data_IF_583753295899
#
_entry.id   IF_583753295899
#
_cell.length_a   1.000
_cell.length_b   1.000
_cell.length_c   1.000
_cell.angle_alpha   90.00
_cell.angle_beta   90.00
_cell.angle_gamma   90.00
#
_symmetry.space_group_name_H-M   'P 1'
#
loop_
_entity.id
_entity.type
_entity.pdbx_description
1 polymer ?
#
# COMPACT_ATOMS: atom_id res chain seq x y z
N UNK A 1 -50.82 -41.80 -15.02
CA UNK A 1 -51.31 -40.32 -15.10
C UNK A 1 -51.48 -39.62 -14.12
N UNK A 2 -52.71 -40.68 -13.15
CA UNK A 2 -53.23 -40.14 -11.72
C UNK A 2 -51.79 -39.94 -11.06
N UNK A 3 -50.57 -41.08 -10.92
CA UNK A 3 -49.72 -40.60 -9.65
C UNK A 3 -48.68 -39.56 -10.39
N UNK A 4 -48.68 -39.47 -11.25
CA UNK A 4 -47.04 -38.10 -11.90
C UNK A 4 -48.30 -36.80 -11.33
N UNK A 5 -49.36 -36.80 -11.72
CA UNK A 5 -50.15 -35.57 -11.34
C UNK A 5 -50.40 -34.98 -9.77
N UNK A 6 -50.30 -36.49 -8.79
CA UNK A 6 -50.09 -36.21 -7.77
C UNK A 6 -48.88 -35.95 -6.79
N UNK A 7 -47.79 -36.41 -7.68
CA UNK A 7 -46.26 -36.55 -7.26
C UNK A 7 -46.19 -34.92 -7.55
N UNK A 8 -47.00 -34.27 -9.06
CA UNK A 8 -46.17 -32.57 -9.32
C UNK A 8 -47.59 -32.01 -8.29
N UNK A 9 -48.06 -32.40 -8.00
CA UNK A 9 -48.94 -31.47 -6.34
C UNK A 9 -48.11 -31.84 -5.25
N UNK A 10 -47.78 -32.37 -5.03
CA UNK A 10 -46.67 -32.34 -3.81
C UNK A 10 -45.61 -31.98 -3.79
N UNK A 11 -44.80 -32.14 -4.92
CA UNK A 11 -43.75 -31.22 -5.04
C UNK A 11 -44.00 -29.72 -5.03
N UNK A 12 -45.69 -29.63 -6.13
CA UNK A 12 -45.51 -27.76 -6.31
C UNK A 12 -46.07 -27.35 -4.96
N UNK A 13 -46.41 -27.94 -4.14
CA UNK A 13 -46.99 -27.73 -2.27
C UNK A 13 -45.87 -27.43 -1.50
N UNK A 14 -44.71 -28.50 -1.61
CA UNK A 14 -43.71 -28.38 -0.60
C UNK A 14 -42.96 -27.22 -0.91
N UNK A 15 -43.08 -26.92 -2.58
CA UNK A 15 -42.11 -25.52 -3.20
C UNK A 15 -42.50 -24.35 -2.62
N UNK A 16 -44.22 -24.33 -2.74
CA UNK A 16 -45.03 -23.33 -2.52
C UNK A 16 -44.84 -22.69 -0.76
N UNK A 17 -44.71 -23.35 -0.19
CA UNK A 17 -44.39 -23.64 1.23
C UNK A 17 -43.05 -22.99 1.76
N UNK A 18 -42.28 -23.95 1.40
CA UNK A 18 -40.86 -24.04 1.42
C UNK A 18 -40.20 -22.23 0.95
N UNK A 19 -40.60 -21.83 -0.21
CA UNK A 19 -40.51 -20.55 -0.49
C UNK A 19 -41.21 -19.20 -0.21
N UNK A 20 -42.70 -19.39 0.20
CA UNK A 20 -43.22 -18.81 1.06
C UNK A 20 -42.33 -18.32 2.47
N UNK A 21 -42.33 -19.38 3.11
CA UNK A 21 -41.00 -18.91 4.32
C UNK A 21 -40.23 -18.21 4.29
N UNK A 22 -38.92 -18.78 3.20
CA UNK A 22 -38.03 -18.43 2.72
C UNK A 22 -38.06 -16.44 2.27
N UNK A 23 -39.06 -16.18 1.31
CA UNK A 23 -39.10 -14.87 0.54
C UNK A 23 -39.79 -13.96 2.09
N UNK A 24 -40.61 -14.33 3.20
CA UNK A 24 -41.15 -13.71 4.37
C UNK A 24 -40.11 -13.57 5.12
N UNK A 25 -39.24 -14.31 5.25
CA UNK A 25 -37.52 -14.10 6.08
C UNK A 25 -36.60 -13.35 5.37
N UNK A 26 -36.79 -13.39 4.08
CA UNK A 26 -35.62 -12.44 3.23
C UNK A 26 -36.51 -10.67 3.55
N UNK A 27 -37.90 -10.35 3.61
CA UNK A 27 -38.54 -9.44 2.97
C UNK A 27 -38.23 -8.85 5.42
N UNK A 28 -38.35 -9.77 5.99
CA UNK A 28 -38.18 -9.15 7.55
C UNK A 28 -36.65 -8.89 7.73
N UNK A 29 -35.61 -10.01 7.15
CA UNK A 29 -34.30 -9.46 7.50
C UNK A 29 -33.66 -8.09 6.56
N UNK A 30 -34.59 -7.66 5.32
CA UNK A 30 -34.24 -6.09 4.60
C UNK A 30 -34.86 -5.24 5.58
N UNK A 31 -36.54 -5.47 5.87
CA UNK A 31 -36.91 -4.30 7.06
C UNK A 31 -35.73 -4.00 7.87
N UNK A 32 -35.28 -5.29 8.53
CA UNK A 32 -34.77 -4.72 9.74
C UNK A 32 -33.37 -3.93 9.48
N UNK A 33 -32.92 -4.29 8.27
CA UNK A 33 -31.30 -3.40 8.27
C UNK A 33 -31.98 -1.79 7.78
N UNK A 34 -32.86 -1.90 7.03
CA UNK A 34 -33.68 -0.58 6.61
C UNK A 34 -33.85 0.43 7.79
N UNK A 35 -34.43 -0.46 8.88
CA UNK A 35 -34.77 -0.19 10.22
C UNK A 35 -33.18 0.58 10.84
N UNK A 36 -32.09 0.75 10.29
CA UNK A 36 -30.72 1.06 11.50
C UNK A 36 -30.81 2.29 11.20
N UNK A 37 -30.26 2.64 12.25
CA UNK A 37 -29.84 4.31 12.69
C UNK A 37 -28.61 4.73 12.59
N UNK A 38 -27.73 5.06 11.49
CA UNK A 38 -26.47 5.40 11.59
C UNK A 38 -26.83 7.22 11.98
N UNK A 39 -25.44 6.82 12.91
CA UNK A 39 -24.75 8.09 13.90
C UNK A 39 -23.72 8.71 13.48
N UNK A 40 -22.48 8.02 12.72
CA UNK A 40 -21.15 8.65 12.13
C UNK A 40 -21.06 8.47 10.55
N UNK A 41 -20.53 8.85 9.89
CA UNK A 41 -20.17 8.80 9.21
C UNK A 41 -19.75 7.35 7.87
N UNK A 42 -18.95 6.30 8.81
CA UNK A 42 -19.10 5.23 8.39
C UNK A 42 -20.19 4.62 8.26
N UNK A 43 -20.89 4.38 9.56
CA UNK A 43 -22.38 3.63 9.47
C UNK A 43 -23.10 4.02 8.28
N UNK A 44 -23.37 5.26 8.40
CA UNK A 44 -24.41 6.11 6.82
C UNK A 44 -23.48 5.35 5.80
N UNK A 45 -22.60 5.68 5.31
CA UNK A 45 -22.10 4.69 4.67
C UNK A 45 -22.73 3.37 3.77
N UNK A 46 -22.01 2.98 5.33
CA UNK A 46 -22.35 1.32 4.98
C UNK A 46 -23.87 0.97 5.65
N UNK A 47 -24.62 1.99 5.57
CA UNK A 47 -26.48 2.21 5.46
C UNK A 47 -26.43 2.49 4.03
N UNK A 48 -26.05 3.35 3.71
CA UNK A 48 -26.33 3.79 1.99
C UNK A 48 -26.67 2.20 1.24
N UNK A 49 -24.96 1.93 1.54
CA UNK A 49 -24.87 1.04 0.45
C UNK A 49 -25.46 -0.28 0.92
N UNK A 50 -26.24 -0.26 1.75
CA UNK A 50 -27.08 -1.65 1.83
C UNK A 50 -28.60 -1.22 1.75
N UNK A 51 -28.96 0.09 1.46
CA UNK A 51 -30.20 0.39 0.85
C UNK A 51 -29.97 0.41 -0.63
N UNK A 52 -28.97 0.71 -0.88
CA UNK A 52 -28.62 0.09 -2.65
C UNK A 52 -29.10 -0.98 -3.16
N UNK A 53 -27.99 -1.45 -2.62
CA UNK A 53 -28.22 -3.16 -2.68
C UNK A 53 -29.87 -4.12 -2.37
N UNK A 54 -30.36 -3.33 -1.59
CA UNK A 54 -31.76 -3.66 -0.77
C UNK A 54 -32.63 -3.17 -2.42
N UNK A 55 -32.38 -2.00 -2.86
CA UNK A 55 -33.32 -1.13 -4.02
C UNK A 55 -32.83 -1.77 -4.89
N UNK A 56 -31.59 -2.65 -5.42
CA UNK A 56 -31.62 -3.48 -6.58
C UNK A 56 -32.29 -4.90 -6.55
N UNK A 57 -32.23 -5.44 -5.24
CA UNK A 57 -33.03 -6.47 -5.28
C UNK A 57 -34.62 -7.03 -5.26
N UNK A 58 -34.74 -5.34 -5.29
CA UNK A 58 -36.73 -4.94 -4.76
C UNK A 58 -37.31 -5.88 -5.87
N UNK A 59 -37.58 -5.69 -7.02
CA UNK A 59 -37.53 -6.35 -7.95
C UNK A 59 -37.82 -7.88 -7.97
N UNK A 60 -36.20 -8.67 -7.81
CA UNK A 60 -36.29 -9.89 -7.86
C UNK A 60 -37.57 -10.45 -6.73
N UNK A 61 -36.92 -10.01 -5.23
CA UNK A 61 -38.03 -10.11 -4.15
C UNK A 61 -39.23 -10.46 -4.41
N UNK A 62 -40.10 -9.17 -5.07
CA UNK A 62 -41.51 -9.09 -5.45
C UNK A 62 -41.87 -10.18 -6.03
N UNK A 63 -41.33 -10.94 -6.84
CA UNK A 63 -40.80 -11.42 -8.43
C UNK A 63 -41.32 -12.67 -7.86
N UNK A 64 -40.51 -13.27 -6.68
CA UNK A 64 -40.09 -14.29 -5.68
C UNK A 64 -41.92 -14.43 -5.16
N UNK A 65 -41.69 -13.44 -4.82
CA UNK A 65 -43.71 -13.36 -3.92
C UNK A 65 -44.18 -13.46 -4.53
N UNK A 66 -44.65 -13.15 -6.03
CA UNK A 66 -45.88 -13.35 -6.92
C UNK A 66 -45.67 -14.77 -7.35
N UNK A 67 -44.32 -15.30 -7.93
CA UNK A 67 -44.17 -16.77 -7.97
C UNK A 67 -44.80 -17.57 -6.87
N UNK A 68 -44.79 -17.32 -5.72
CA UNK A 68 -45.49 -17.91 -3.93
C UNK A 68 -47.03 -18.05 -4.39
N UNK A 69 -47.31 -16.81 -4.96
CA UNK A 69 -48.91 -16.59 -5.16
C UNK A 69 -49.10 -17.38 -6.71
N UNK A 70 -48.57 -17.66 -7.32
CA UNK A 70 -49.30 -17.94 -8.63
C UNK A 70 -48.92 -19.96 -7.94
N UNK A 71 -48.30 -20.28 -7.58
CA UNK A 71 -47.81 -21.49 -7.07
C UNK A 71 -48.97 -21.95 -6.34
N UNK A 72 -49.73 -21.12 -5.51
CA UNK A 72 -50.80 -21.16 -4.31
C UNK A 72 -52.40 -21.41 -5.25
N UNK A 73 -52.35 -20.27 -6.01
CA UNK A 73 -53.40 -20.63 -7.14
C UNK A 73 -53.25 -21.74 -8.00
N UNK A 74 -52.18 -22.16 -8.24
CA UNK A 74 -52.37 -23.27 -9.09
C UNK A 74 -52.48 -24.68 -8.13
N UNK A 75 -52.12 -24.74 -7.20
CA UNK A 75 -53.01 -25.74 -6.11
C UNK A 75 -53.92 -26.24 -5.78
N UNK A 76 -54.66 -24.55 -5.77
CA UNK A 76 -56.00 -24.34 -5.83
C UNK A 76 -56.86 -24.74 -6.90
N UNK A 77 -56.76 -24.52 -8.10
CA UNK A 77 -57.30 -24.63 -9.29
C UNK A 77 -57.52 -26.33 -9.65
N UNK A 78 -56.25 -26.89 -9.02
CA UNK A 78 -56.40 -28.76 -8.26
C UNK A 78 -56.81 -29.30 -7.48
N UNK A 79 -58.22 -28.35 -7.03
CA UNK A 79 -58.41 -28.71 -6.02
C UNK A 79 -57.56 -29.16 -4.43
N UNK A 80 -56.47 -28.39 -4.34
CA UNK A 80 -55.13 -28.91 -3.25
C UNK A 80 -55.76 -28.29 -1.93
N UNK A 81 -56.37 -28.96 -1.05
CA UNK A 81 -56.30 -28.42 0.45
C UNK A 81 -55.24 -27.32 1.14
N UNK A 82 -55.47 -26.32 1.50
CA UNK A 82 -53.81 -25.74 1.63
C UNK A 82 -54.53 -25.40 3.11
N UNK A 83 -53.26 -26.17 3.87
CA UNK A 83 -53.39 -26.12 5.79
C UNK A 83 -53.64 -24.38 6.21
N UNK A 84 -54.45 -24.50 7.07
CA UNK A 84 -54.59 -23.19 7.91
C UNK A 84 -53.32 -22.54 7.92
N UNK A 85 -52.13 -22.96 8.35
CA UNK A 85 -50.99 -22.50 8.61
C UNK A 85 -50.25 -21.93 7.49
N UNK A 86 -50.13 -22.55 6.79
CA UNK A 86 -49.64 -21.88 5.23
C UNK A 86 -50.66 -20.76 4.84
N UNK A 87 -51.99 -20.39 5.22
CA UNK A 87 -52.83 -19.59 4.90
C UNK A 87 -52.56 -18.47 5.54
N UNK A 88 -52.24 -18.33 6.65
CA UNK A 88 -51.49 -17.38 7.85
C UNK A 88 -50.06 -16.70 7.19
N UNK A 89 -49.33 -17.87 6.65
CA UNK A 89 -48.01 -17.42 6.01
C UNK A 89 -47.99 -16.47 5.01
N UNK A 90 -49.08 -16.80 4.04
CA UNK A 90 -49.31 -16.39 2.66
C UNK A 90 -50.33 -15.27 2.82
N UNK A 91 -50.96 -14.34 4.08
CA UNK A 91 -51.30 -13.53 4.47
C UNK A 91 -50.39 -12.53 5.07
N UNK A 92 -49.31 -13.11 5.96
CA UNK A 92 -48.30 -11.98 6.36
C UNK A 92 -47.71 -11.69 5.32
N UNK A 93 -47.08 -12.65 4.23
CA UNK A 93 -46.31 -12.30 2.90
C UNK A 93 -47.15 -11.38 1.81
N UNK A 94 -48.65 -10.86 1.95
CA UNK A 94 -49.08 -10.32 1.72
C UNK A 94 -48.88 -8.99 2.39
N UNK A 95 -48.75 -9.01 3.47
CA UNK A 95 -49.00 -7.52 4.70
C UNK A 95 -47.91 -7.39 4.95
N UNK A 96 -46.38 -7.94 5.06
CA UNK A 96 -45.29 -7.29 4.33
C UNK A 96 -44.83 -6.60 3.53
N UNK A 97 -45.51 -6.91 2.16
CA UNK A 97 -45.11 -6.31 1.23
C UNK A 97 -45.39 -4.45 1.63
N UNK A 98 -46.82 -4.07 2.45
CA UNK A 98 -47.06 -2.98 2.25
C UNK A 98 -45.63 -2.69 3.60
N UNK A 99 -45.41 -3.07 4.64
CA UNK A 99 -44.20 -2.65 5.79
C UNK A 99 -42.90 -2.81 4.84
N UNK A 100 -42.64 -3.53 3.91
CA UNK A 100 -41.00 -3.26 2.86
C UNK A 100 -41.15 -2.05 2.58
N UNK A 101 -42.48 -2.13 1.97
CA UNK A 101 -42.76 -0.25 1.04
C UNK A 101 -42.40 0.80 2.02
N UNK A 102 -42.90 0.70 3.23
CA UNK A 102 -42.73 1.93 4.53
C UNK A 102 -41.41 2.07 4.68
N UNK A 103 -41.17 1.11 4.76
CA UNK A 103 -39.69 0.67 5.15
C UNK A 103 -38.36 1.48 3.96
N UNK A 104 -38.74 1.35 2.78
CA UNK A 104 -37.97 1.81 1.82
C UNK A 104 -38.44 3.04 1.87
N UNK A 105 -39.66 3.56 2.01
CA UNK A 105 -39.75 5.22 2.07
C UNK A 105 -39.14 5.94 3.19
N UNK A 106 -39.26 5.41 4.29
CA UNK A 106 -38.48 5.91 5.25
C UNK A 106 -37.42 6.04 5.14
N UNK A 107 -36.39 4.90 4.92
CA UNK A 107 -35.25 4.54 4.34
C UNK A 107 -34.45 6.12 3.35
N UNK A 108 -35.12 6.10 2.49
CA UNK A 108 -35.23 7.37 1.55
C UNK A 108 -35.39 8.94 1.94
N UNK A 109 -36.10 9.15 2.97
CA UNK A 109 -36.33 9.92 3.51
C UNK A 109 -35.31 10.33 4.93
N UNK A 110 -34.99 9.09 5.64
CA UNK A 110 -33.87 9.50 6.35
C UNK A 110 -32.37 9.78 6.02
N UNK A 111 -32.03 8.99 4.44
CA UNK A 111 -30.90 9.33 3.78
C UNK A 111 -31.00 10.60 3.13
N UNK A 112 -31.86 11.30 2.29
CA UNK A 112 -32.10 12.30 1.73
C UNK A 112 -32.30 13.89 3.21
N UNK A 113 -32.65 13.38 4.32
CA UNK A 113 -32.37 14.26 4.92
C UNK A 113 -31.43 14.86 6.06
N UNK A 114 -30.41 13.67 5.86
CA UNK A 114 -28.92 12.93 6.41
C UNK A 114 -27.73 13.70 5.36
N UNK A 115 -28.07 13.73 4.07
CA UNK A 115 -26.74 12.99 3.06
C UNK A 115 -25.87 14.52 2.82
N UNK A 116 -26.71 15.81 3.15
CA UNK A 116 -25.63 16.80 3.15
C UNK A 116 -25.08 17.26 3.80
N UNK A 117 -25.35 16.86 5.28
CA UNK A 117 -24.85 17.06 6.52
C UNK A 117 -23.41 15.74 6.79
N UNK A 118 -23.81 14.74 6.42
CA UNK A 118 -23.00 13.78 5.78
C UNK A 118 -22.06 13.84 4.65
N UNK A 119 -22.40 14.10 3.79
CA UNK A 119 -21.03 14.94 2.44
C UNK A 119 -20.53 16.22 2.98
N UNK A 120 -21.05 16.98 3.97
CA UNK A 120 -20.11 17.95 4.36
C UNK A 120 -19.34 17.43 5.79
N UNK A 121 -19.53 16.77 6.19
CA UNK A 121 -18.61 16.21 7.21
C UNK A 121 -17.39 15.52 6.25
N UNK A 122 -17.80 14.41 5.48
CA UNK A 122 -16.62 13.61 4.23
C UNK A 122 -16.02 14.77 3.42
N UNK A 123 -16.07 15.86 3.75
CA UNK A 123 -15.39 17.17 3.05
C UNK A 123 -14.41 17.19 3.91
N UNK A 124 -14.38 17.46 5.10
CA UNK A 124 -14.18 18.12 5.86
C UNK A 124 -13.04 16.99 6.67
N UNK A 125 -13.02 15.45 6.42
CA UNK A 125 -12.34 14.34 6.73
C UNK A 125 -11.35 14.68 5.54
N UNK A 126 -11.95 14.75 4.01
CA UNK A 126 -10.79 14.55 3.12
C UNK A 126 -9.87 16.05 3.25
N UNK A 127 -10.32 17.48 3.37
CA UNK A 127 -9.55 18.29 3.97
C UNK A 127 -8.53 18.67 4.71
N UNK A 128 -8.76 17.11 6.03
CA UNK A 128 -8.25 16.84 7.14
C UNK A 128 -6.68 16.02 6.48
N UNK A 129 -7.00 15.09 5.57
CA UNK A 129 -5.89 14.42 4.76
C UNK A 129 -5.20 15.15 4.12
N UNK A 130 -6.03 16.16 3.25
CA UNK A 130 -4.66 17.18 2.58
C UNK A 130 -3.83 18.05 3.54
N UNK A 131 -4.20 18.32 4.66
CA UNK A 131 -3.67 19.19 5.63
C UNK A 131 -2.95 18.00 6.16
N UNK A 132 -2.98 17.14 6.60
CA UNK A 132 -1.75 15.94 7.12
C UNK A 132 -1.06 15.39 5.94
N UNK A 133 -0.96 15.54 4.48
CA UNK A 133 0.02 15.23 3.64
C UNK A 133 0.88 16.39 3.59
N UNK A 134 0.15 17.69 3.33
CA UNK A 134 1.31 19.00 3.39
C UNK A 134 1.93 19.32 4.67
N UNK A 135 1.87 18.73 5.93
CA UNK A 135 2.79 18.92 7.14
C UNK A 135 3.59 17.40 6.54
N UNK A 136 3.20 16.34 5.68
CA UNK A 136 4.35 15.29 5.72
C UNK A 136 5.72 15.76 4.73
N UNK A 137 4.55 16.73 3.81
CA UNK A 137 5.73 16.90 2.91
C UNK A 137 6.62 18.02 2.78
N UNK A 138 6.28 19.13 4.09
CA UNK A 138 7.12 20.10 4.84
C UNK A 138 8.13 19.23 5.82
N UNK A 139 8.22 18.73 6.25
CA UNK A 139 8.90 17.33 7.35
C UNK A 139 9.81 16.36 6.42
N UNK A 140 9.39 15.97 5.18
CA UNK A 140 10.52 15.61 4.11
C UNK A 140 11.59 16.31 3.99
N UNK A 141 10.88 17.59 3.30
CA UNK A 141 11.25 19.05 3.02
C UNK A 141 12.37 19.71 4.13
N UNK A 142 12.03 19.47 5.13
CA UNK A 142 12.82 20.16 6.01
C UNK A 142 13.26 19.88 6.99
N UNK A 143 13.41 18.41 7.15
CA UNK A 143 13.74 17.47 8.39
C UNK A 143 15.32 16.89 7.65
N UNK A 144 15.66 15.80 8.96
CA UNK A 144 16.62 15.42 8.75
C UNK A 144 17.26 14.53 7.14
N UNK A 145 16.22 14.33 6.35
CA UNK A 145 15.69 14.07 5.56
C UNK A 145 16.90 14.73 4.27
N UNK A 146 17.43 15.85 4.54
CA UNK A 146 18.02 16.72 4.20
C UNK A 146 19.26 17.00 4.28
N UNK A 147 19.77 16.94 5.54
CA UNK A 147 20.91 16.74 6.49
C UNK A 147 22.19 15.68 5.67
N UNK A 148 22.91 16.28 5.60
CA UNK A 148 23.98 15.52 4.39
C UNK A 148 25.11 15.02 5.84
N UNK A 149 24.66 15.32 6.56
CA UNK A 149 25.15 15.03 7.85
C UNK A 149 24.92 13.83 8.97
N UNK A 150 23.42 13.67 8.32
CA UNK A 150 22.92 12.80 9.54
C UNK A 150 22.95 11.02 9.02
N UNK A 151 22.86 10.04 9.50
CA UNK A 151 23.15 8.66 9.56
C UNK A 151 21.77 8.28 8.76
N UNK A 152 21.75 7.86 7.48
CA UNK A 152 21.55 6.94 6.69
C UNK A 152 20.17 5.81 7.67
N UNK A 153 21.13 4.89 8.47
CA UNK A 153 19.82 4.15 9.14
C UNK A 153 19.04 4.91 10.05
N UNK A 154 19.03 6.18 10.85
CA UNK A 154 18.41 6.57 11.30
C UNK A 154 17.17 7.45 10.39
N UNK A 155 17.58 7.61 9.63
CA UNK A 155 16.93 8.70 8.30
C UNK A 155 15.99 7.37 7.69
N UNK A 156 16.20 6.15 7.58
CA UNK A 156 15.57 5.14 6.99
C UNK A 156 14.82 5.01 7.89
N UNK A 157 14.71 4.25 8.96
CA UNK A 157 13.85 4.34 9.98
C UNK A 157 12.60 5.29 10.28
N UNK A 158 12.78 6.59 10.55
CA UNK A 158 11.84 8.40 10.10
C UNK A 158 11.19 7.75 9.17
N UNK A 159 11.74 7.57 7.52
CA UNK A 159 11.22 6.89 6.53
C UNK A 159 10.32 5.83 6.58
N UNK A 160 10.55 5.15 6.72
CA UNK A 160 9.17 4.14 7.72
C UNK A 160 8.54 4.33 7.92
N UNK A 161 8.37 5.45 9.17
CA UNK A 161 7.13 5.87 9.73
C UNK A 161 6.46 6.74 9.14
N UNK A 162 7.57 7.71 8.10
CA UNK A 162 6.62 8.03 6.99
C UNK A 162 5.47 7.10 6.03
N UNK A 163 6.44 6.33 5.73
CA UNK A 163 5.73 5.06 4.87
C UNK A 163 4.47 4.91 5.56
N UNK A 164 4.49 4.51 6.67
CA UNK A 164 3.68 4.12 7.36
C UNK A 164 1.98 4.87 7.25
N UNK A 165 2.08 6.56 7.90
CA UNK A 165 1.56 6.98 7.89
C UNK A 165 1.21 7.82 6.12
N UNK A 166 1.54 7.46 5.10
CA UNK A 166 1.37 6.97 3.71
C UNK A 166 0.39 6.59 3.65
N UNK A 167 0.30 5.20 3.74
CA UNK A 167 -0.34 4.38 3.68
C UNK A 167 -1.56 4.14 4.10
N UNK A 168 -1.66 4.50 5.71
CA UNK A 168 -3.12 4.69 6.32
C UNK A 168 -3.42 5.57 5.39
N UNK A 169 -3.17 7.18 4.97
CA UNK A 169 -4.18 8.14 4.41
C UNK A 169 -4.37 7.84 3.08
N UNK A 170 -3.67 6.52 2.34
CA UNK A 170 -4.11 6.55 1.44
C UNK A 170 -5.08 5.32 1.84
N UNK A 171 -5.41 4.64 2.13
CA UNK A 171 -6.85 3.47 2.89
C UNK A 171 -7.61 4.36 3.47
N UNK A 172 -7.75 5.62 3.68
CA UNK A 172 -8.62 6.50 4.00
C UNK A 172 -9.27 7.25 2.72
N UNK A 173 -8.20 7.69 1.74
CA UNK A 173 -8.32 7.62 0.94
C UNK A 173 -9.20 7.05 -0.28
N UNK A 174 -9.08 6.30 -0.15
CA UNK A 174 -9.78 4.72 -0.81
C UNK A 174 -10.86 4.84 -0.26
N UNK A 175 -11.34 4.64 1.15
CA UNK A 175 -12.55 4.33 1.69
C UNK A 175 -13.46 5.93 1.26
N UNK A 176 -12.54 6.78 1.59
CA UNK A 176 -13.62 8.63 1.38
C UNK A 176 -13.67 8.11 -0.26
N UNK A 177 -13.14 7.84 -0.99
CA UNK A 177 -13.88 7.72 -2.58
C UNK A 177 -15.05 6.78 -2.70
N UNK A 178 -14.83 5.79 -2.04
CA UNK A 178 -16.35 5.11 -1.91
C UNK A 178 -17.15 5.64 -1.28
N UNK A 179 -17.49 6.49 -0.48
CA UNK A 179 -17.90 7.29 0.25
C UNK A 179 -18.43 8.48 -0.79
N UNK A 180 -17.83 9.10 -1.69
CA UNK A 180 -18.23 10.12 -1.91
C UNK A 180 -19.17 9.44 -3.66
N UNK A 181 -18.93 8.07 -3.57
CA UNK A 181 -19.91 7.32 -4.67
C UNK A 181 -21.42 6.80 -4.11
N UNK A 182 -21.18 6.40 -2.96
CA UNK A 182 -22.73 6.21 -2.61
C UNK A 182 -23.51 7.66 -1.86
N UNK A 183 -22.57 8.65 -1.78
CA UNK A 183 -23.06 10.09 -1.53
C UNK A 183 -23.39 10.89 -3.22
N UNK A 184 -23.10 9.96 -4.52
CA UNK A 184 -23.07 10.65 -5.03
C UNK A 184 -22.57 12.28 -5.49
N UNK A 185 -20.95 12.27 -4.75
CA UNK A 185 -20.17 13.58 -4.61
C UNK A 185 -19.70 13.43 -6.15
N UNK A 186 -19.01 14.40 -6.65
CA UNK A 186 -17.82 14.34 -6.88
C UNK A 186 -16.84 13.76 -7.04
N UNK A 187 -15.95 13.05 -7.59
CA UNK A 187 -14.92 12.51 -6.65
C UNK A 187 -13.53 13.42 -6.53
N UNK A 188 -13.37 13.43 -5.03
CA UNK A 188 -12.00 14.23 -4.43
C UNK A 188 -10.59 13.62 -5.86
N UNK A 189 -10.06 14.56 -6.21
CA UNK A 189 -8.90 14.21 -6.69
C UNK A 189 -7.23 14.59 -5.48
N UNK A 190 -6.71 13.10 -5.26
CA UNK A 190 -5.18 13.69 -4.37
C UNK A 190 -4.44 13.86 -4.78
N UNK A 191 -4.30 15.32 -5.31
CA UNK A 191 -2.80 15.46 -6.22
C UNK A 191 -2.06 15.71 -4.98
N UNK A 192 -1.88 15.93 -3.71
CA UNK A 192 -1.00 15.80 -2.68
C UNK A 192 -0.74 14.58 -2.44
N UNK A 193 -1.54 13.69 -2.40
CA UNK A 193 -0.83 12.29 -1.64
C UNK A 193 -0.14 11.50 -3.15
N UNK A 194 -0.32 11.65 -4.14
CA UNK A 194 0.24 11.10 -5.47
C UNK A 194 1.78 12.17 -5.18
N UNK A 195 1.82 13.85 -5.34
CA UNK A 195 2.68 14.44 -4.42
C UNK A 195 4.18 13.84 -3.54
N UNK A 196 3.03 13.82 -2.42
CA UNK A 196 3.75 13.57 -1.26
C UNK A 196 4.61 11.88 -1.58
N UNK A 197 4.16 11.14 -2.22
CA UNK A 197 4.47 9.86 -2.67
C UNK A 197 5.43 10.31 -3.10
N UNK A 198 5.43 10.41 -4.37
CA UNK A 198 6.58 10.71 -5.68
C UNK A 198 7.76 11.52 -4.52
N UNK A 199 7.66 12.68 -4.13
CA UNK A 199 8.87 13.12 -3.01
C UNK A 199 9.16 11.92 -2.05
N UNK A 200 8.60 11.28 -1.39
CA UNK A 200 8.75 10.04 -0.28
C UNK A 200 9.58 9.09 -1.31
N UNK A 201 9.70 8.66 -2.61
CA UNK A 201 10.00 7.93 -2.97
C UNK A 201 11.63 7.76 -3.11
N UNK A 202 11.53 9.37 -3.70
CA UNK A 202 12.46 9.84 -4.56
C UNK A 202 13.56 9.94 -3.21
N UNK A 203 13.35 10.36 -1.73
CA UNK A 203 14.13 10.55 -0.94
C UNK A 203 14.46 9.23 -0.15
N UNK A 204 13.85 8.36 -0.30
CA UNK A 204 13.59 6.63 -0.11
C UNK A 204 14.92 6.10 -1.14
N UNK A 205 14.85 6.44 -1.79
CA UNK A 205 15.45 5.88 -3.04
C UNK A 205 17.13 6.99 -2.84
N UNK A 206 17.41 7.80 -2.92
CA UNK A 206 18.47 8.42 -2.43
C UNK A 206 19.05 7.77 -0.95
N UNK A 207 18.15 7.92 0.11
CA UNK A 207 19.00 7.50 1.82
C UNK A 207 19.19 5.82 1.80
N UNK A 208 18.05 4.94 0.75
CA UNK A 208 18.67 3.52 0.76
C UNK A 208 19.88 2.81 -0.37
N UNK A 209 19.71 3.88 -1.35
CA UNK A 209 21.48 3.34 -2.01
C UNK A 209 22.54 4.41 -1.24
N UNK A 210 22.27 5.23 -0.43
CA UNK A 210 23.85 5.76 0.40
C UNK A 210 24.02 4.96 1.38
N UNK A 211 22.71 4.49 1.69
CA UNK A 211 23.05 3.08 3.13
C UNK A 211 23.75 2.00 2.52
N UNK A 212 23.29 1.58 1.29
CA UNK A 212 23.80 0.15 0.62
C UNK A 212 25.22 0.85 0.26
N UNK A 213 25.35 2.02 0.10
CA UNK A 213 27.25 1.80 -0.24
C UNK A 213 27.99 2.49 1.00
N UNK A 214 27.07 2.69 2.26
CA UNK A 214 27.97 3.05 3.41
C UNK A 214 28.20 1.22 3.86
N UNK A 215 27.10 0.43 3.61
CA UNK A 215 27.14 -0.76 3.95
C UNK A 215 28.86 -1.17 3.29
N UNK A 216 28.57 -1.44 1.93
CA UNK A 216 29.46 -1.89 1.03
C UNK A 216 31.11 -1.25 1.06
N UNK A 217 31.02 0.16 1.81
CA UNK A 217 32.47 0.68 2.34
C UNK A 217 32.77 0.46 3.53
N UNK A 218 32.00 0.90 4.43
CA UNK A 218 32.37 1.47 5.64
C UNK A 218 31.85 0.52 6.31
N UNK A 219 30.79 -0.07 6.08
CA UNK A 219 30.14 -1.30 7.15
C UNK A 219 30.92 -2.22 7.79
N UNK A 220 30.48 -3.06 8.49
CA UNK A 220 31.35 -4.37 9.43
C UNK A 220 31.90 -5.33 8.87
N UNK A 221 31.43 -5.57 7.61
CA UNK A 221 31.84 -6.83 6.30
C UNK A 221 32.49 -5.87 5.21
N UNK A 222 32.11 -4.53 5.34
CA UNK A 222 32.72 -3.84 3.81
C UNK A 222 33.66 -3.29 3.76
N UNK A 223 34.01 -3.29 2.97
CA UNK A 223 35.48 -3.23 2.06
C UNK A 223 36.95 -2.58 3.06
N UNK A 224 36.48 -1.21 3.96
CA UNK A 224 36.91 -1.36 4.78
C UNK A 224 37.75 -2.09 5.99
N UNK A 225 37.13 -2.83 5.93
CA UNK A 225 36.97 -3.74 7.40
C UNK A 225 37.99 -5.43 7.01
N UNK A 226 37.86 -5.02 5.77
CA UNK A 226 38.89 -6.24 5.03
C UNK A 226 39.81 -6.08 4.55
N UNK A 227 40.82 -7.42 5.32
CA UNK A 227 41.94 -7.48 5.03
C UNK A 227 42.14 -7.08 3.08
N UNK A 228 43.28 -6.32 2.59
CA UNK A 228 43.33 -5.77 1.63
C UNK A 228 43.63 -7.04 0.62
N UNK A 229 44.52 -8.24 0.65
CA UNK A 229 44.60 -9.33 -0.13
C UNK A 229 43.43 -10.49 0.20
N UNK A 230 42.12 -10.07 0.56
CA UNK A 230 41.26 -10.66 0.28
C UNK A 230 40.26 -10.22 -0.82
N UNK A 231 40.38 -8.70 -0.75
CA UNK A 231 39.73 -7.91 -1.64
C UNK A 231 39.99 -8.33 -3.25
N UNK A 232 39.00 -7.96 -4.31
CA UNK A 232 39.38 -8.05 -5.54
C UNK A 232 39.03 -6.82 -6.37
N UNK A 233 40.04 -5.45 -6.64
CA UNK A 233 40.04 -4.56 -6.94
C UNK A 233 39.17 -4.09 -7.91
N UNK A 234 39.33 -5.02 -9.44
CA UNK A 234 38.44 -5.33 -10.10
C UNK A 234 36.82 -5.53 -10.30
N UNK A 235 36.72 -6.20 -9.23
CA UNK A 235 35.29 -6.36 -8.82
C UNK A 235 34.70 -4.94 -8.19
N UNK A 236 35.89 -4.26 -7.52
CA UNK A 236 35.29 -3.01 -6.49
C UNK A 236 35.34 -1.86 -7.41
N UNK A 237 36.32 -1.82 -8.88
CA UNK A 237 36.05 -0.76 -9.86
C UNK A 237 34.78 -1.22 -10.57
N UNK A 238 34.20 -2.29 -11.03
CA UNK A 238 32.80 -2.08 -11.19
C UNK A 238 31.23 -1.81 -10.06
N UNK A 239 31.88 -1.98 -9.13
CA UNK A 239 30.70 -1.80 -7.87
C UNK A 239 30.50 -0.02 -7.87
N UNK A 240 31.87 0.20 -7.71
CA UNK A 240 32.44 1.81 -7.37
C UNK A 240 31.62 2.33 -9.03
N UNK A 241 31.57 2.26 -10.06
CA UNK A 241 31.07 2.90 -11.65
C UNK A 241 29.83 2.69 -11.14
N UNK A 242 28.92 1.70 -11.07
CA UNK A 242 27.60 1.24 -11.29
C UNK A 242 27.24 2.12 -9.88
N UNK A 243 27.61 2.53 -8.45
CA UNK A 243 26.96 3.14 -7.37
C UNK A 243 27.51 4.80 -7.76
N UNK A 244 28.11 5.18 -8.99
CA UNK A 244 28.84 6.67 -9.04
C UNK A 244 27.35 7.02 -10.48
N UNK A 245 26.78 5.81 -11.41
CA UNK A 245 26.23 6.13 -12.23
C UNK A 245 24.96 6.81 -11.61
N UNK A 246 24.22 5.98 -10.36
CA UNK A 246 23.27 5.98 -9.58
C UNK A 246 23.18 7.39 -8.97
N UNK A 247 24.29 7.79 -8.24
CA UNK A 247 24.72 8.74 -7.18
C UNK A 247 24.53 9.66 -8.49
N UNK A 248 25.02 10.06 -9.57
CA UNK A 248 25.22 11.00 -10.39
C UNK A 248 23.76 11.24 -11.13
N UNK A 249 23.14 10.28 -11.44
CA UNK A 249 21.71 10.39 -11.41
C UNK A 249 20.53 10.89 -10.54
N UNK A 250 20.81 10.11 -9.23
CA UNK A 250 19.88 10.60 -8.24
C UNK A 250 20.60 12.16 -8.21
N UNK A 251 21.71 12.62 -8.24
CA UNK A 251 21.89 14.43 -8.04
C UNK A 251 21.89 15.32 -9.40
N UNK A 252 21.33 14.55 -10.73
CA UNK A 252 20.89 15.40 -11.48
C UNK A 252 19.31 15.40 -11.84
N UNK A 253 18.59 15.28 -10.81
CA UNK A 253 16.76 14.52 -10.42
C UNK A 253 16.86 15.60 -9.35
N UNK A 254 18.28 16.25 -8.10
CA UNK A 254 17.95 16.62 -7.04
C UNK A 254 19.09 17.11 -6.22
N UNK A 255 19.57 18.32 -6.70
CA UNK A 255 20.57 19.19 -6.55
C UNK A 255 20.43 19.46 -5.34
N UNK A 256 20.71 17.99 -4.37
CA UNK A 256 20.53 18.47 -2.68
C UNK A 256 21.99 17.97 -2.16
N UNK A 257 22.24 18.44 -0.64
CA UNK A 257 23.34 18.01 -0.32
C UNK A 257 23.46 16.89 0.04
N UNK A 258 22.81 16.13 0.19
CA UNK A 258 22.84 14.61 0.83
C UNK A 258 22.70 13.66 -0.73
N UNK A 259 22.24 14.08 -1.62
CA UNK A 259 22.67 13.39 -3.01
C UNK A 259 23.96 14.05 -3.49
N UNK A 260 24.59 14.97 -3.12
CA UNK A 260 25.93 16.06 -3.80
C UNK A 260 26.94 14.97 -2.61
N UNK A 261 26.52 15.05 -1.19
CA UNK A 261 27.71 13.66 -0.16
C UNK A 261 27.40 12.40 -0.92
N UNK A 262 26.55 11.71 -1.34
CA UNK A 262 27.02 10.26 -2.03
C UNK A 262 27.70 10.21 -2.82
N UNK A 263 27.84 11.12 -4.12
CA UNK A 263 28.36 11.54 -5.49
C UNK A 263 29.63 11.45 -5.18
N UNK A 264 29.71 12.38 -4.23
CA UNK A 264 31.44 12.88 -3.68
C UNK A 264 32.10 11.81 -3.23
N UNK A 265 31.33 11.09 -2.95
CA UNK A 265 31.96 9.62 -1.98
C UNK A 265 32.37 8.79 -2.95
N UNK A 266 31.29 8.59 -3.97
CA UNK A 266 31.71 7.31 -5.11
C UNK A 266 32.78 8.14 -6.10
N UNK A 267 32.73 9.26 -6.15
CA UNK A 267 33.92 9.63 -6.87
C UNK A 267 35.37 9.83 -6.42
N UNK A 268 35.22 10.14 -4.97
CA UNK A 268 36.43 9.76 -4.12
C UNK A 268 36.88 7.86 -4.31
N UNK A 269 36.14 7.43 -4.43
CA UNK A 269 36.14 5.51 -4.35
C UNK A 269 36.94 5.51 -5.73
N UNK A 270 36.25 6.25 -7.03
CA UNK A 270 36.33 6.04 -8.19
C UNK A 270 38.41 6.75 -8.47
N UNK A 271 38.10 7.85 -7.65
CA UNK A 271 39.83 8.16 -7.80
C UNK A 271 40.93 7.42 -7.00
N UNK A 272 40.26 6.50 -6.23
CA UNK A 272 41.18 5.83 -5.34
C UNK A 272 41.01 3.94 -6.18
N UNK A 273 40.49 3.76 -6.95
CA UNK A 273 40.30 2.53 -7.81
C UNK A 273 41.72 2.17 -8.78
N UNK A 274 42.37 3.25 -9.37
CA UNK A 274 43.62 2.82 -9.93
C UNK A 274 44.61 2.46 -9.25
N UNK A 275 44.93 2.77 -8.09
CA UNK A 275 45.75 2.86 -7.05
C UNK A 275 45.28 1.22 -6.42
N UNK A 276 44.37 0.71 -5.85
CA UNK A 276 44.00 -0.23 -5.33
C UNK A 276 44.44 -1.89 -6.86
N UNK A 277 43.60 -1.55 -7.87
CA UNK A 277 44.19 -2.03 -9.21
C UNK A 277 45.27 -2.85 -9.44
N UNK A 278 46.64 -1.37 -8.84
CA UNK A 278 48.03 -1.94 -9.09
C UNK A 278 48.27 -2.56 -8.42
N UNK A 279 47.77 -2.28 -6.26
CA UNK A 279 48.11 -3.00 -5.71
C UNK A 279 47.98 -4.27 -5.57
N UNK A 280 46.34 -4.99 -6.42
CA UNK A 280 45.72 -5.84 -6.56
C UNK A 280 46.64 -6.75 -7.51
N UNK A 281 47.68 -6.21 -8.06
CA UNK A 281 48.46 -7.36 -9.44
C UNK A 281 49.02 -8.39 -8.61
N UNK A 282 48.74 -9.32 -9.04
CA UNK A 282 49.41 -10.94 -8.19
C UNK A 282 51.01 -11.10 -8.74
N UNK A 283 51.40 -10.03 -9.94
CA UNK A 283 52.95 -9.90 -9.54
C UNK A 283 53.61 -9.07 -8.30
N UNK A 284 52.93 -9.06 -7.66
CA UNK A 284 53.62 -8.13 -6.60
C UNK A 284 54.39 -8.90 -5.77
N UNK A 285 55.73 -8.43 -5.64
CA UNK A 285 56.43 -9.70 -4.55
C UNK A 285 57.04 -8.75 -3.74
N UNK A 286 57.18 -9.35 -2.19
CA UNK A 286 57.82 -8.76 -0.81
C UNK A 286 58.49 -7.47 -1.34
N UNK A 287 59.91 -7.72 -2.04
CA UNK A 287 60.53 -6.71 -2.62
C UNK A 287 59.48 -5.03 -2.87
N UNK A 288 58.81 -5.47 -3.56
CA UNK A 288 57.89 -4.59 -4.17
C UNK A 288 56.92 -3.85 -3.45
N UNK A 289 56.79 -4.52 -2.18
CA UNK A 289 55.97 -3.99 -0.97
C UNK A 289 56.80 -3.24 0.19
N UNK A 290 57.85 -4.05 -0.09
CA UNK A 290 58.82 -3.00 0.97
C UNK A 290 58.90 -1.60 0.28
N UNK A 291 59.37 -1.51 -1.10
CA UNK A 291 59.12 -0.36 -1.56
C UNK A 291 58.27 0.88 -1.34
N UNK A 292 57.09 0.33 -1.74
CA UNK A 292 56.18 0.76 -1.57
C UNK A 292 56.30 1.32 0.22
N UNK A 293 56.13 0.62 0.60
CA UNK A 293 55.98 0.97 2.69
C UNK A 293 57.00 1.30 3.09
N UNK A 294 58.16 2.17 2.59
CA UNK A 294 59.05 2.31 2.62
C UNK A 294 58.95 3.72 2.40
N UNK A 295 58.67 4.19 1.63
CA UNK A 295 57.69 5.41 1.28
C UNK A 295 56.87 5.55 2.35
N UNK A 296 56.06 5.16 3.07
CA UNK A 296 55.29 5.69 3.88
C UNK A 296 55.48 5.61 5.65
N UNK A 297 57.18 5.05 5.36
CA UNK A 297 57.58 4.80 6.59
C UNK A 297 57.53 4.25 7.54
N UNK A 298 57.13 3.06 6.95
CA UNK A 298 56.53 1.53 7.70
C UNK A 298 56.95 0.28 6.97
N UNK A 299 57.23 -0.42 7.87
CA UNK A 299 57.45 -2.18 7.25
C UNK A 299 55.96 -2.45 6.73
N UNK A 300 56.22 -3.40 5.72
CA UNK A 300 55.21 -4.12 4.75
C UNK A 300 54.18 -5.35 5.84
N UNK A 301 52.92 -4.70 5.57
CA UNK A 301 52.14 -6.05 6.83
C UNK A 301 50.91 -6.55 5.69
N UNK A 302 50.97 -7.64 5.81
CA UNK A 302 50.24 -8.59 5.49
C UNK A 302 48.97 -9.03 5.53
N UNK A 303 48.92 -8.45 6.90
CA UNK A 303 46.95 -8.56 7.19
C UNK A 303 47.07 -7.13 7.58
N UNK A 304 47.02 -6.20 6.69
CA UNK A 304 46.47 -4.56 6.46
C UNK A 304 45.13 -4.92 6.27
N UNK A 305 44.36 -4.15 6.33
CA UNK A 305 43.28 -4.02 5.86
C UNK A 305 42.66 -2.52 5.02
N UNK A 306 41.80 -2.46 3.85
CA UNK A 306 41.86 -1.54 3.13
C UNK A 306 41.92 -0.01 4.05
N UNK A 307 41.16 0.05 5.19
CA UNK A 307 40.99 1.04 5.94
C UNK A 307 42.38 1.37 6.36
N UNK A 308 43.22 0.54 6.90
CA UNK A 308 44.84 0.89 7.05
C UNK A 308 45.82 1.83 5.95
N UNK A 309 45.40 1.07 4.66
CA UNK A 309 45.63 1.65 3.40
C UNK A 309 45.23 3.22 3.32
N UNK A 310 44.13 3.49 3.51
CA UNK A 310 43.20 4.33 3.63
C UNK A 310 43.75 5.46 4.71
N UNK A 311 44.24 5.40 5.69
CA UNK A 311 44.75 5.92 6.85
C UNK A 311 46.02 6.36 6.57
N UNK A 312 46.92 5.71 5.69
CA UNK A 312 48.14 5.68 5.60
C UNK A 312 48.68 6.70 4.44
N UNK A 313 47.12 6.72 3.90
CA UNK A 313 47.61 7.68 2.72
C UNK A 313 48.31 6.97 1.58
N UNK A 314 47.99 5.81 1.00
CA UNK A 314 48.61 5.28 0.31
C UNK A 314 48.67 5.70 -1.03
N UNK A 315 47.21 6.52 -1.42
CA UNK A 315 46.95 7.18 -2.78
C UNK A 315 47.72 8.20 -2.57
N UNK A 316 48.54 8.73 -2.35
CA UNK A 316 49.48 10.00 -2.68
C UNK A 316 50.83 9.40 -3.59
N UNK A 317 51.04 8.21 -3.43
CA UNK A 317 51.71 7.42 -4.25
C UNK A 317 51.61 7.10 -5.08
N UNK A 318 50.15 7.01 -5.58
CA UNK A 318 49.65 6.27 -7.17
C UNK A 318 50.92 6.21 -8.43
N UNK A 319 51.89 7.33 -8.77
CA UNK A 319 52.50 6.82 -9.54
C UNK A 319 53.43 5.95 -9.35
N UNK A 320 53.65 5.78 -8.19
CA UNK A 320 55.01 4.87 -7.37
C UNK A 320 54.25 3.82 -7.67
N UNK A 321 53.47 3.58 -7.14
CA UNK A 321 52.18 2.11 -6.96
C UNK A 321 52.04 1.71 -8.47
N UNK A 322 51.69 2.56 -9.28
CA UNK A 322 51.59 2.29 -10.80
C UNK A 322 52.98 1.77 -11.43
N UNK A 323 54.19 2.36 -11.10
CA UNK A 323 55.22 2.19 -11.58
C UNK A 323 56.16 0.51 -11.18
N UNK A 324 55.54 -0.04 -9.94
CA UNK A 324 56.44 -1.28 -9.18
C UNK A 324 55.51 -2.13 -9.27
N UNK A 325 54.09 -2.04 -10.18
CA UNK A 325 53.17 -2.97 -9.92
C UNK A 325 53.25 -3.97 -11.51
#
# INVERSE_FOLDING_TARGET
KSVVLEDMKSVLHTAARDSSSDVLVQFQQRIKSLGRKPGNLKDFAAYVETKNVIGEDVKTLLQASATVDEMYKLLSSFDVKIPSQEQVKLDDLHTIHGQFQEAIDMAESDVSAKIAQMAQALNQEIAKLDQELIEIMTDLASAECTNPKAESTAVLEMLDDVRAQIDRIQEKADQYTHYQKLFNMPPHEYTNLTSTRELFDEKFELWENLRLWEELTSGPVGWRSQIFSNLRPEDMEKEVQANLKVAVRIFKKREDDVAARFKDEAIKWKGWMPTLIALGNPALRSRHWDQIFAKMGRPYDKDMTLDNLIQWDIFRFKELVEETS
#
